data_IF_711026075961
#
_entry.id   IF_711026075961
#
_cell.length_a   1.000
_cell.length_b   1.000
_cell.length_c   1.000
_cell.angle_alpha   90.00
_cell.angle_beta   90.00
_cell.angle_gamma   90.00
#
_symmetry.space_group_name_H-M   'P 1'
#
loop_
_entity.id
_entity.type
_entity.pdbx_description
1 polymer ?
#
# COMPACT_ATOMS: atom_id res chain seq x y z
N UNK A 1 41.96 8.25 -36.24
CA UNK A 1 40.85 7.51 -35.77
C UNK A 1 39.83 8.25 -35.24
N UNK A 2 38.78 7.59 -36.32
CA UNK A 2 37.39 8.36 -36.63
C UNK A 2 36.24 7.56 -35.56
N UNK A 3 36.26 7.91 -34.61
CA UNK A 3 35.03 7.89 -33.84
C UNK A 3 33.77 8.13 -34.47
N UNK A 4 33.08 7.02 -35.09
CA UNK A 4 31.83 6.83 -35.44
C UNK A 4 31.12 6.61 -34.60
N UNK A 5 29.94 7.97 -34.05
CA UNK A 5 29.33 7.79 -32.49
C UNK A 5 28.33 7.74 -33.60
N UNK A 6 28.01 5.96 -33.55
CA UNK A 6 26.70 5.53 -34.44
C UNK A 6 25.27 5.28 -33.50
N UNK A 7 24.40 6.53 -33.64
CA UNK A 7 22.93 7.21 -33.16
C UNK A 7 22.32 6.06 -33.55
N UNK A 8 22.15 5.06 -32.62
CA UNK A 8 21.21 3.96 -32.38
C UNK A 8 19.70 4.65 -32.55
N UNK A 9 19.59 5.41 -33.38
CA UNK A 9 18.16 5.75 -33.56
C UNK A 9 17.81 4.36 -34.29
N UNK A 10 16.80 3.69 -32.69
CA UNK A 10 15.75 2.90 -33.11
C UNK A 10 14.49 3.21 -33.59
N UNK A 11 14.44 3.13 -35.13
CA UNK A 11 13.40 3.46 -35.77
C UNK A 11 11.95 2.61 -35.33
N UNK A 12 11.05 3.30 -34.42
CA UNK A 12 9.83 3.09 -34.25
C UNK A 12 8.88 2.91 -35.21
N UNK A 13 8.99 2.03 -35.20
CA UNK A 13 7.27 1.76 -36.39
C UNK A 13 6.38 2.60 -36.40
N UNK A 14 6.43 3.59 -37.55
CA UNK A 14 5.24 4.56 -37.22
C UNK A 14 3.84 4.63 -37.41
N UNK A 15 3.83 3.10 -37.96
CA UNK A 15 2.58 2.63 -37.62
C UNK A 15 1.91 2.02 -36.58
N UNK A 16 2.71 1.53 -35.48
CA UNK A 16 3.00 0.81 -34.21
C UNK A 16 2.47 2.25 -33.38
N UNK A 17 3.40 3.54 -33.54
CA UNK A 17 2.83 4.32 -32.79
C UNK A 17 1.93 5.23 -32.82
N UNK A 18 1.22 4.92 -34.53
CA UNK A 18 -0.54 5.73 -34.70
C UNK A 18 -1.08 4.69 -34.04
N UNK A 19 -1.17 3.63 -34.04
CA UNK A 19 -1.98 2.74 -33.56
C UNK A 19 -2.28 2.95 -32.02
N UNK A 20 -1.33 2.73 -31.35
CA UNK A 20 -0.96 3.04 -29.93
C UNK A 20 -1.76 4.95 -29.52
N UNK A 21 -1.34 5.64 -30.66
CA UNK A 21 -2.24 7.05 -30.77
C UNK A 21 -3.90 6.97 -30.60
N UNK A 22 -4.05 5.99 -31.26
CA UNK A 22 -5.53 6.18 -31.89
C UNK A 22 -6.37 5.66 -30.57
N UNK A 23 -5.61 4.47 -30.01
CA UNK A 23 -6.77 3.84 -29.03
C UNK A 23 -6.10 4.42 -27.82
N UNK A 24 -5.45 5.23 -27.35
CA UNK A 24 -5.49 6.52 -26.27
C UNK A 24 -6.76 7.47 -26.36
N UNK A 25 -6.42 7.95 -27.71
CA UNK A 25 -8.02 8.90 -28.24
C UNK A 25 -8.84 8.83 -27.71
N UNK A 26 -9.07 6.94 -28.13
CA UNK A 26 -10.49 6.24 -28.14
C UNK A 26 -10.98 6.55 -26.88
N UNK A 27 -9.84 6.31 -25.71
CA UNK A 27 -10.13 5.29 -24.58
C UNK A 27 -10.67 7.61 -23.72
N UNK A 28 -9.47 8.06 -24.19
CA UNK A 28 -9.90 9.21 -23.27
C UNK A 28 -11.03 9.90 -24.27
N UNK A 29 -11.58 9.96 -25.11
CA UNK A 29 -13.18 9.92 -25.10
C UNK A 29 -13.97 9.46 -24.93
N UNK A 30 -14.01 8.05 -24.57
CA UNK A 30 -15.11 6.89 -23.55
C UNK A 30 -14.89 7.56 -22.26
N UNK A 31 -13.52 7.97 -21.81
CA UNK A 31 -13.55 8.54 -20.69
C UNK A 31 -14.09 9.82 -20.42
N UNK A 32 -14.01 10.47 -21.01
CA UNK A 32 -14.62 12.01 -21.02
C UNK A 32 -16.26 11.80 -20.86
N UNK A 33 -16.87 11.00 -21.95
CA UNK A 33 -18.36 11.30 -22.43
C UNK A 33 -18.96 9.82 -20.50
N UNK A 34 -18.29 9.28 -20.45
CA UNK A 34 -18.73 8.55 -19.08
C UNK A 34 -18.45 9.22 -18.01
N UNK A 35 -17.16 10.27 -17.87
CA UNK A 35 -16.77 11.04 -16.51
C UNK A 35 -17.95 11.66 -15.71
N UNK A 36 -18.94 12.41 -16.78
CA UNK A 36 -19.98 13.47 -15.87
C UNK A 36 -20.71 12.50 -15.57
N UNK A 37 -20.98 11.27 -15.91
CA UNK A 37 -22.25 10.35 -15.86
C UNK A 37 -21.70 8.76 -14.27
N UNK A 38 -20.50 9.02 -14.28
CA UNK A 38 -20.22 8.31 -13.31
C UNK A 38 -19.38 8.82 -12.54
N UNK A 39 -19.12 10.06 -12.20
CA UNK A 39 -17.74 10.94 -11.41
C UNK A 39 -18.68 12.43 -11.63
N UNK A 40 -20.14 12.85 -11.78
CA UNK A 40 -20.41 13.62 -11.66
C UNK A 40 -20.51 14.50 -10.32
N UNK A 41 -21.18 13.17 -9.35
CA UNK A 41 -21.54 13.30 -7.93
C UNK A 41 -20.50 14.35 -7.31
N UNK A 42 -18.87 14.44 -7.77
CA UNK A 42 -18.23 14.22 -7.00
C UNK A 42 -18.05 15.93 -6.95
N UNK A 43 -18.54 17.16 -8.34
CA UNK A 43 -18.80 18.52 -8.14
C UNK A 43 -19.34 18.51 -7.14
N UNK A 44 -20.11 17.96 -6.62
CA UNK A 44 -20.90 18.29 -5.42
C UNK A 44 -20.23 17.57 -4.18
N UNK A 45 -19.05 17.30 -4.18
CA UNK A 45 -18.50 16.48 -3.17
C UNK A 45 -18.92 17.14 -2.11
N UNK A 46 -18.94 18.38 -1.61
CA UNK A 46 -18.00 18.82 -0.56
C UNK A 46 -19.69 18.68 0.23
N UNK A 47 -20.50 19.43 -0.71
CA UNK A 47 -21.86 19.23 0.02
C UNK A 47 -22.29 17.94 0.56
N UNK A 48 -22.05 17.06 -0.30
CA UNK A 48 -22.09 15.16 -0.02
C UNK A 48 -21.40 15.35 1.45
N UNK A 49 -20.61 15.80 1.56
CA UNK A 49 -19.50 15.51 2.87
C UNK A 49 -19.75 16.35 4.30
N UNK A 50 -21.05 17.80 3.58
CA UNK A 50 -21.85 18.34 5.13
C UNK A 50 -22.57 18.06 4.95
N UNK A 51 -23.80 16.86 4.16
CA UNK A 51 -25.13 16.55 4.47
C UNK A 51 -24.62 15.21 5.25
N UNK A 52 -23.59 14.26 4.49
CA UNK A 52 -23.00 13.58 5.35
C UNK A 52 -22.75 13.94 7.36
N UNK A 53 -21.80 14.86 7.35
CA UNK A 53 -21.49 15.35 8.59
C UNK A 53 -22.72 15.74 9.79
N UNK A 54 -23.71 16.42 8.95
CA UNK A 54 -24.87 16.72 9.38
C UNK A 54 -25.83 15.85 10.02
N UNK A 55 -25.55 14.65 9.29
CA UNK A 55 -26.47 13.48 9.83
C UNK A 55 -25.32 12.80 11.20
N UNK A 56 -24.83 12.98 11.20
CA UNK A 56 -23.42 12.70 12.57
C UNK A 56 -23.49 13.72 13.20
N UNK A 57 -24.43 14.91 13.60
CA UNK A 57 -24.55 15.83 14.14
C UNK A 57 -23.49 16.36 14.52
N UNK A 58 -22.73 16.82 13.40
CA UNK A 58 -21.82 17.57 13.05
C UNK A 58 -22.93 18.98 12.28
N UNK A 59 -22.16 20.36 12.76
CA UNK A 59 -22.70 21.61 12.27
C UNK A 59 -21.69 22.01 10.78
N UNK A 60 -22.48 22.51 10.35
CA UNK A 60 -21.44 22.57 8.82
C UNK A 60 -20.33 23.89 9.24
N UNK A 61 -20.35 24.84 10.31
CA UNK A 61 -19.35 25.74 10.55
C UNK A 61 -17.97 24.92 11.59
N UNK A 62 -18.37 23.57 12.42
CA UNK A 62 -17.99 22.73 12.67
C UNK A 62 -16.58 21.89 11.86
N UNK A 63 -18.05 21.04 10.68
CA UNK A 63 -17.01 20.53 9.75
C UNK A 63 -16.01 21.48 9.51
N UNK A 64 -16.03 22.89 8.63
CA UNK A 64 -15.51 23.43 7.47
C UNK A 64 -14.29 23.57 8.92
N UNK A 65 -14.49 24.13 10.01
CA UNK A 65 -13.49 24.24 11.07
C UNK A 65 -12.00 23.18 10.85
N UNK A 66 -12.61 21.92 10.98
CA UNK A 66 -11.95 20.60 10.88
C UNK A 66 -11.39 20.03 9.67
N UNK A 67 -11.79 20.67 8.77
CA UNK A 67 -11.06 20.29 7.43
C UNK A 67 -10.10 21.52 7.11
N UNK A 68 -10.46 22.78 7.35
CA UNK A 68 -9.24 24.16 7.18
C UNK A 68 -7.96 23.91 8.54
N UNK A 69 -8.53 23.27 9.76
CA UNK A 69 -7.53 23.06 10.56
C UNK A 69 -6.32 21.93 10.30
N UNK A 70 -7.32 20.68 9.65
CA UNK A 70 -6.38 19.80 8.98
C UNK A 70 -4.96 20.33 8.63
N UNK A 71 -5.41 21.18 7.30
CA UNK A 71 -4.84 21.93 6.13
C UNK A 71 -3.47 23.22 6.77
N UNK A 72 -3.79 23.03 8.04
CA UNK A 72 -2.33 24.05 8.69
C UNK A 72 -1.74 23.13 9.51
N UNK A 73 -2.45 22.17 10.26
CA UNK A 73 -1.51 20.90 10.75
C UNK A 73 -0.11 19.82 9.93
N UNK A 74 -0.18 19.91 8.79
CA UNK A 74 0.15 19.24 8.05
C UNK A 74 0.97 19.55 7.16
N UNK A 75 1.55 21.10 7.21
CA UNK A 75 2.80 22.18 6.79
C UNK A 75 3.82 22.22 8.00
N UNK A 76 3.69 22.06 9.34
CA UNK A 76 4.58 22.52 10.41
C UNK A 76 4.98 21.18 11.33
N UNK A 77 4.39 20.00 10.57
CA UNK A 77 4.22 18.45 11.37
C UNK A 77 4.97 17.27 10.33
N UNK A 78 6.13 17.30 9.68
CA UNK A 78 7.03 16.51 9.28
C UNK A 78 8.11 16.30 10.83
N UNK A 79 7.16 16.21 11.57
CA UNK A 79 7.84 15.40 12.73
C UNK A 79 8.36 13.64 12.38
N UNK A 80 9.60 14.89 11.78
CA UNK A 80 10.39 12.83 12.26
C UNK A 80 10.28 12.18 13.13
N UNK A 81 10.07 11.36 12.82
CA UNK A 81 9.72 10.27 13.47
C UNK A 81 10.55 9.26 14.05
N UNK A 82 11.32 9.82 15.26
CA UNK A 82 12.43 9.59 15.77
C UNK A 82 12.49 7.88 16.34
N UNK A 83 12.27 7.37 15.67
CA UNK A 83 11.96 5.73 16.14
C UNK A 83 13.17 5.83 17.96
N UNK A 84 12.81 5.68 18.80
CA UNK A 84 14.19 4.97 19.92
C UNK A 84 14.46 3.67 19.57
N UNK A 85 15.14 3.69 18.40
CA UNK A 85 16.12 2.32 18.05
C UNK A 85 16.96 1.93 19.62
N UNK A 86 16.60 1.41 19.64
CA UNK A 86 17.46 0.75 21.06
C UNK A 86 18.56 -0.12 21.05
N UNK A 87 20.11 0.28 21.00
CA UNK A 87 20.40 -1.21 20.10
C UNK A 87 20.43 -2.74 20.29
N UNK A 88 20.73 -3.55 19.74
CA UNK A 88 20.57 -4.47 20.62
C UNK A 88 21.97 -5.41 21.18
N UNK A 89 21.46 -6.37 21.94
CA UNK A 89 22.43 -6.59 22.87
C UNK A 89 23.95 -7.38 21.44
N UNK A 90 24.78 -7.78 22.53
CA UNK A 90 26.31 -8.45 21.65
C UNK A 90 25.84 -9.94 21.00
N UNK A 91 25.84 -9.88 19.67
CA UNK A 91 25.78 -11.66 19.42
C UNK A 91 26.59 -12.87 20.56
N UNK A 92 25.69 -13.57 20.38
CA UNK A 92 26.07 -14.66 21.34
C UNK A 92 27.25 -15.54 20.35
N UNK A 93 28.74 -15.79 21.47
CA UNK A 93 29.82 -16.37 20.58
C UNK A 93 29.76 -18.16 20.56
N UNK A 94 28.38 -18.56 20.99
CA UNK A 94 28.21 -20.14 20.79
C UNK A 94 27.90 -20.69 19.42
N UNK A 95 28.24 -21.52 19.00
CA UNK A 95 27.84 -21.80 17.39
C UNK A 95 26.39 -22.59 17.09
N UNK A 96 25.20 -22.19 18.02
CA UNK A 96 24.16 -22.35 18.13
C UNK A 96 23.49 -20.72 17.97
N UNK A 97 24.15 -19.60 17.95
CA UNK A 97 24.14 -18.66 18.00
C UNK A 97 23.05 -17.85 17.28
N UNK A 98 22.66 -18.70 16.07
CA UNK A 98 21.38 -17.71 15.36
C UNK A 98 20.23 -18.51 16.28
N UNK A 99 20.19 -19.21 16.45
CA UNK A 99 18.62 -20.10 17.35
C UNK A 99 18.51 -19.31 18.45
N UNK A 100 19.53 -19.69 19.50
CA UNK A 100 19.64 -18.69 20.48
C UNK A 100 19.11 -17.01 21.21
N UNK A 101 19.32 -16.47 19.85
CA UNK A 101 19.02 -15.32 19.23
C UNK A 101 17.68 -14.87 19.22
N UNK A 102 16.81 -15.83 18.63
CA UNK A 102 15.44 -15.64 18.41
C UNK A 102 14.71 -16.25 19.73
N UNK A 103 15.54 -17.06 20.27
CA UNK A 103 14.54 -17.40 21.67
C UNK A 103 14.43 -16.95 22.79
N UNK A 104 15.17 -15.18 23.02
CA UNK A 104 15.28 -14.51 23.98
C UNK A 104 13.67 -13.82 23.85
N UNK A 105 13.13 -13.83 25.02
CA UNK A 105 11.80 -13.42 25.19
C UNK A 105 11.19 -12.28 24.16
N UNK A 106 12.44 -11.08 24.33
CA UNK A 106 12.58 -9.82 23.66
C UNK A 106 12.45 -10.34 22.64
N UNK A 107 13.41 -11.10 21.54
CA UNK A 107 13.54 -11.09 20.35
C UNK A 107 12.65 -12.38 19.43
N UNK A 108 11.83 -12.73 20.09
CA UNK A 108 11.33 -14.30 19.42
C UNK A 108 10.22 -13.53 18.62
N UNK A 109 10.73 -13.74 17.32
CA UNK A 109 9.51 -13.89 15.96
C UNK A 109 8.36 -14.88 16.34
N UNK A 110 8.55 -15.64 17.49
CA UNK A 110 7.32 -15.99 17.94
C UNK A 110 6.17 -14.75 18.39
N UNK A 111 5.75 -14.02 18.05
CA UNK A 111 4.60 -12.71 18.46
C UNK A 111 3.53 -13.45 19.27
N UNK A 112 3.34 -14.40 19.87
CA UNK A 112 2.58 -14.77 20.19
C UNK A 112 2.27 -14.17 21.50
N UNK A 113 1.98 -12.58 21.01
CA UNK A 113 1.76 -11.54 21.88
C UNK A 113 -0.02 -11.90 22.33
N UNK A 114 -0.77 -11.51 23.30
CA UNK A 114 -2.27 -11.68 23.45
C UNK A 114 -3.01 -11.54 22.45
N UNK A 115 -3.18 -10.77 21.33
CA UNK A 115 -3.57 -10.39 20.26
C UNK A 115 -2.97 -10.88 18.90
N UNK A 116 -1.94 -11.97 19.26
CA UNK A 116 -1.80 -12.53 17.64
C UNK A 116 -3.37 -13.96 17.48
N UNK A 117 -3.53 -13.61 16.66
CA UNK A 117 -4.40 -14.98 16.34
C UNK A 117 -3.45 -15.85 14.98
N UNK A 118 -3.24 -17.06 15.13
CA UNK A 118 -2.88 -17.74 14.71
C UNK A 118 -3.47 -17.74 13.31
N UNK A 119 -2.81 -17.42 11.93
CA UNK A 119 -3.64 -18.06 10.49
C UNK A 119 -4.16 -19.86 10.90
N UNK A 120 -5.67 -19.60 10.63
CA UNK A 120 -6.74 -20.99 10.88
C UNK A 120 -6.05 -21.73 9.66
N UNK A 121 -5.76 -21.59 8.82
CA UNK A 121 -4.95 -22.85 7.42
C UNK A 121 -3.55 -23.69 8.53
N UNK A 122 -3.11 -23.32 9.37
CA UNK A 122 -1.68 -23.95 10.02
C UNK A 122 -2.55 -25.22 10.87
N UNK A 123 -3.83 -24.88 11.34
CA UNK A 123 -4.20 -25.60 12.21
C UNK A 123 -5.37 -26.72 11.97
N UNK A 124 -5.03 -27.99 12.08
CA UNK A 124 -5.86 -29.19 11.72
C UNK A 124 -7.43 -28.94 12.14
N UNK A 125 -8.65 -28.62 11.49
CA UNK A 125 -9.59 -28.26 12.00
C UNK A 125 -9.71 -29.46 12.98
N UNK A 126 -11.02 -29.27 13.66
CA UNK A 126 -10.91 -31.00 14.78
C UNK A 126 -11.81 -31.50 13.97
N UNK A 127 -11.68 -32.78 13.67
CA UNK A 127 -12.17 -33.78 12.99
C UNK A 127 -12.26 -33.88 11.17
N UNK A 128 -11.79 -32.96 10.47
CA UNK A 128 -10.99 -33.22 9.30
C UNK A 128 -9.81 -34.22 9.56
N UNK A 129 -9.99 -35.82 8.61
CA UNK A 129 -9.06 -36.72 8.15
C UNK A 129 -8.18 -35.31 7.46
N UNK A 130 -6.70 -35.74 7.86
CA UNK A 130 -5.72 -35.08 7.47
C UNK A 130 -5.83 -34.86 5.10
N UNK A 131 -5.24 -33.45 5.31
CA UNK A 131 -5.28 -33.51 4.10
C UNK A 131 -4.39 -34.56 3.16
N UNK A 132 -4.28 -35.26 2.34
CA UNK A 132 -2.97 -35.66 1.61
C UNK A 132 -1.86 -35.10 0.85
N UNK A 133 -2.25 -33.50 1.15
CA UNK A 133 -1.19 -32.57 0.12
C UNK A 133 -0.13 -32.15 0.78
N UNK A 134 0.25 -32.13 1.92
CA UNK A 134 1.96 -32.14 2.53
C UNK A 134 2.71 -32.03 1.67
N UNK A 135 2.89 -31.45 0.27
CA UNK A 135 3.75 -31.07 -0.41
C UNK A 135 4.22 -29.85 -1.01
N UNK A 136 4.41 -28.87 -0.20
CA UNK A 136 4.44 -27.39 -0.84
C UNK A 136 6.01 -27.78 -1.35
N UNK A 137 6.38 -27.91 -3.01
CA UNK A 137 7.38 -28.13 -3.63
C UNK A 137 7.79 -27.00 -4.21
N UNK A 138 8.39 -25.89 -3.04
CA UNK A 138 8.84 -24.44 -3.65
C UNK A 138 10.11 -24.66 -4.84
N UNK A 139 9.57 -24.51 -6.34
CA UNK A 139 10.55 -24.39 -7.35
C UNK A 139 10.42 -22.81 -7.75
#
# INVERSE_FOLDING_TARGET
>A
MNNENTSNKKFKNQVVLNGILQEQVEKEELARSVWNTKWGFMKDFDKICIEVAATMGISENQYRKMVTKKKYYDKDEEKEFKADIKPSDPVPITSSGFVGWRCKHRNSIEKCGPLYISPRHTIDPPGVEKFPYTQIILG
#
